data_IF_970432421697
#
_entry.id   IF_970432421697
#
_cell.length_a   1.000
_cell.length_b   1.000
_cell.length_c   1.000
_cell.angle_alpha   90.00
_cell.angle_beta   90.00
_cell.angle_gamma   90.00
#
_symmetry.space_group_name_H-M   'P 1'
#
loop_
_entity.id
_entity.type
_entity.pdbx_description
1 polymer ?
#
# COMPACT_ATOMS: atom_id res chain seq x y z
N UNK A 1 -5.57 2.93 39.66
CA UNK A 1 -5.56 2.47 38.23
C UNK A 1 -4.51 3.51 38.00
N UNK A 2 -4.48 4.56 37.20
CA UNK A 2 -3.91 5.65 36.61
C UNK A 2 -2.30 5.58 37.34
N UNK A 3 -2.46 5.86 38.58
CA UNK A 3 -0.79 5.57 38.98
C UNK A 3 -0.05 4.53 38.85
N UNK A 4 -0.30 3.05 38.96
CA UNK A 4 0.48 2.12 38.81
C UNK A 4 0.42 1.88 37.46
N UNK A 5 -0.61 2.22 36.21
CA UNK A 5 -0.20 2.09 34.79
C UNK A 5 1.39 2.93 34.74
N UNK A 6 0.70 4.59 35.36
CA UNK A 6 2.31 5.02 35.30
C UNK A 6 3.53 4.57 36.23
N UNK A 7 3.55 3.82 36.76
CA UNK A 7 4.80 3.11 37.58
C UNK A 7 5.09 1.70 36.58
N UNK A 8 4.49 1.34 35.79
CA UNK A 8 4.60 -0.09 34.86
C UNK A 8 5.31 1.01 33.53
N UNK A 9 4.55 1.71 33.35
CA UNK A 9 5.28 2.65 32.11
C UNK A 9 7.25 2.92 32.45
N UNK A 10 6.98 4.07 34.05
CA UNK A 10 8.41 4.05 34.40
C UNK A 10 9.19 2.84 34.54
N UNK A 11 8.75 1.56 34.78
CA UNK A 11 9.92 0.67 35.22
C UNK A 11 10.29 -0.06 33.51
N UNK A 12 9.25 -0.06 32.94
CA UNK A 12 9.56 -0.32 31.34
C UNK A 12 10.75 0.59 30.92
N UNK A 13 10.70 1.70 31.25
CA UNK A 13 11.39 2.54 30.94
C UNK A 13 12.67 2.59 31.22
N UNK A 14 13.16 2.46 32.64
CA UNK A 14 14.31 2.20 32.80
C UNK A 14 14.86 1.03 32.12
N UNK A 15 14.17 0.04 31.67
CA UNK A 15 14.75 -1.61 31.40
C UNK A 15 14.77 -1.01 29.74
N UNK A 16 14.46 -0.06 29.30
CA UNK A 16 15.05 0.04 28.06
C UNK A 16 16.38 -0.73 26.86
N UNK A 17 17.47 -0.62 28.36
CA UNK A 17 18.73 -0.72 28.31
C UNK A 17 18.96 -2.51 28.44
N UNK A 18 18.00 -3.28 29.05
CA UNK A 18 17.78 -4.63 29.07
C UNK A 18 17.56 -5.03 27.62
N UNK A 19 18.57 -5.88 26.95
CA UNK A 19 18.18 -6.18 25.63
C UNK A 19 16.77 -7.08 25.41
N UNK A 20 16.48 -7.61 26.24
CA UNK A 20 15.15 -8.66 26.30
C UNK A 20 13.83 -7.58 26.32
N UNK A 21 14.01 -6.86 26.66
CA UNK A 21 12.61 -5.81 26.71
C UNK A 21 12.44 -4.56 25.98
N UNK A 22 14.49 -4.37 25.57
CA UNK A 22 14.08 -2.86 24.50
C UNK A 22 13.54 -3.24 22.81
N UNK A 23 13.38 -4.81 22.77
CA UNK A 23 13.68 -5.50 21.19
C UNK A 23 11.92 -5.33 21.33
N UNK A 24 10.85 -5.04 22.35
CA UNK A 24 9.34 -5.39 22.08
C UNK A 24 9.03 -3.69 22.45
N UNK A 25 8.21 -4.01 21.46
CA UNK A 25 6.40 -2.52 21.45
C UNK A 25 6.42 -3.25 22.47
N UNK A 26 5.62 -2.10 23.34
CA UNK A 26 4.65 -2.29 24.90
C UNK A 26 3.58 -1.38 24.78
N UNK A 27 2.18 -1.82 24.92
CA UNK A 27 1.19 -1.00 25.28
C UNK A 27 1.20 -1.47 26.72
N UNK A 28 0.72 -0.14 27.52
CA UNK A 28 0.03 -0.02 29.21
C UNK A 28 -0.94 0.63 28.92
N UNK A 29 -2.15 -0.19 29.23
CA UNK A 29 -3.63 0.76 29.62
C UNK A 29 -4.04 0.16 30.25
N UNK A 30 -5.39 1.26 30.81
CA UNK A 30 -6.04 1.17 31.67
C UNK A 30 -7.42 0.14 31.89
N UNK A 31 -8.05 -1.27 32.19
CA UNK A 31 -9.35 -1.67 31.55
C UNK A 31 -9.89 -1.38 32.74
N UNK A 32 -10.91 -0.13 32.91
CA UNK A 32 -11.56 0.26 33.86
C UNK A 32 -12.87 -0.59 34.26
N UNK A 33 -13.47 -1.25 33.19
CA UNK A 33 -13.86 -2.67 33.72
C UNK A 33 -14.30 -3.17 34.44
N UNK A 34 -12.92 -3.94 34.06
CA UNK A 34 -12.17 -4.71 35.76
C UNK A 34 -11.35 -4.67 36.51
N UNK A 35 -10.91 -2.86 36.22
CA UNK A 35 -9.94 -2.68 37.22
C UNK A 35 -8.90 -3.20 37.19
N UNK A 36 -7.99 -3.29 36.18
CA UNK A 36 -6.90 -3.80 35.80
C UNK A 36 -6.05 -3.01 34.88
N UNK A 37 -4.79 -2.96 35.44
CA UNK A 37 -3.82 -2.50 34.50
C UNK A 37 -3.15 -4.04 32.85
N UNK A 38 -3.48 -3.30 31.78
CA UNK A 38 -2.88 -4.33 30.91
C UNK A 38 -1.67 -3.60 30.44
N UNK A 39 -1.12 -4.84 30.19
CA UNK A 39 0.76 -4.72 29.36
C UNK A 39 0.49 -5.72 28.60
N UNK A 40 0.15 -4.80 27.20
CA UNK A 40 0.71 -5.92 26.22
C UNK A 40 2.04 -5.93 25.15
N UNK A 41 2.36 -6.47 25.20
CA UNK A 41 3.79 -7.06 24.69
C UNK A 41 3.69 -8.10 23.27
N UNK A 42 4.77 -8.02 22.20
CA UNK A 42 4.42 -8.81 21.12
C UNK A 42 4.81 -10.10 21.59
N UNK A 43 6.05 -10.48 22.40
CA UNK A 43 5.97 -11.67 22.99
C UNK A 43 6.32 -11.97 24.36
N UNK A 44 5.36 -13.15 25.02
CA UNK A 44 5.02 -13.04 26.66
C UNK A 44 6.35 -14.33 26.51
N UNK A 45 7.65 -13.33 27.35
CA UNK A 45 8.70 -14.43 27.72
C UNK A 45 8.35 -14.70 29.45
N UNK A 46 9.08 -15.89 29.97
CA UNK A 46 8.96 -16.22 31.35
C UNK A 46 9.64 -15.05 32.31
N UNK A 47 10.02 -14.16 31.44
CA UNK A 47 11.14 -13.23 32.38
C UNK A 47 10.37 -12.11 32.33
N UNK A 48 10.06 -11.51 31.68
CA UNK A 48 8.47 -10.62 31.60
C UNK A 48 7.41 -10.92 32.34
N UNK A 49 6.88 -12.00 32.26
CA UNK A 49 5.92 -12.57 33.24
C UNK A 49 6.48 -12.58 34.32
N UNK A 50 7.28 -13.14 35.29
CA UNK A 50 7.64 -13.27 36.17
C UNK A 50 7.95 -11.74 37.46
N UNK A 51 8.76 -11.05 36.09
CA UNK A 51 8.73 -9.65 36.83
C UNK A 51 7.96 -8.73 37.33
N UNK A 52 7.00 -8.71 36.58
CA UNK A 52 5.63 -7.89 36.32
C UNK A 52 4.35 -8.56 37.77
N UNK A 53 4.49 -9.98 37.32
CA UNK A 53 3.59 -10.60 38.70
C UNK A 53 4.02 -10.55 40.18
N UNK A 54 5.47 -10.84 40.17
CA UNK A 54 5.95 -9.94 41.29
C UNK A 54 6.05 -9.04 42.23
N UNK A 55 5.82 -7.69 41.18
CA UNK A 55 6.04 -6.19 41.05
C UNK A 55 4.38 -5.43 41.93
N UNK A 56 3.23 -6.49 40.80
CA UNK A 56 2.32 -5.80 40.60
C UNK A 56 1.22 -6.92 40.82
N UNK A 57 1.33 -7.75 41.05
CA UNK A 57 0.22 -9.35 41.35
C UNK A 57 -0.54 -8.94 40.46
N UNK A 58 -1.97 -9.45 41.19
CA UNK A 58 -3.24 -9.46 40.00
C UNK A 58 -3.96 -8.39 39.25
N UNK A 59 -3.42 -7.48 39.93
CA UNK A 59 -3.86 -6.26 39.20
C UNK A 59 -3.01 -5.71 37.77
N UNK A 60 -2.07 -6.64 37.49
CA UNK A 60 -1.80 -6.26 36.08
C UNK A 60 -1.93 -7.64 35.41
N UNK A 61 -2.50 -7.64 34.40
CA UNK A 61 -2.40 -8.19 33.66
C UNK A 61 -1.96 -8.19 31.91
N UNK A 62 -0.88 -9.16 31.90
CA UNK A 62 -0.22 -9.56 30.78
C UNK A 62 -0.54 -10.19 29.31
N UNK A 63 -1.06 -9.98 28.14
CA UNK A 63 -1.52 -10.02 27.55
C UNK A 63 -0.15 -9.87 26.40
N UNK A 64 -0.20 -11.27 24.93
CA UNK A 64 0.64 -11.23 24.15
C UNK A 64 -0.57 -9.74 22.59
N UNK A 65 0.09 -9.17 22.66
CA UNK A 65 -0.39 -7.91 21.58
C UNK A 65 0.45 -7.46 20.51
N UNK A 66 -0.61 -6.70 19.59
CA UNK A 66 0.41 -6.17 18.47
C UNK A 66 0.93 -5.14 18.52
N UNK A 67 2.07 -4.67 18.11
CA UNK A 67 2.46 -3.56 18.14
C UNK A 67 2.31 -2.33 17.96
N UNK A 68 2.05 -1.61 18.87
CA UNK A 68 1.21 0.29 17.94
C UNK A 68 2.53 1.02 17.50
N UNK A 69 2.71 0.88 15.97
CA UNK A 69 3.31 1.82 14.95
C UNK A 69 2.85 2.89 14.87
N UNK A 70 3.21 4.05 15.02
CA UNK A 70 2.90 5.05 14.11
C UNK A 70 2.50 4.98 13.48
N UNK A 71 1.24 5.69 12.65
CA UNK A 71 0.69 4.93 11.42
C UNK A 71 1.28 6.44 10.56
N UNK A 72 2.04 5.74 9.54
CA UNK A 72 2.57 6.55 8.53
C UNK A 72 1.54 6.32 7.63
N UNK A 73 1.07 7.91 7.02
CA UNK A 73 0.26 8.22 5.99
C UNK A 73 0.91 7.66 4.75
N UNK A 74 -0.16 7.12 3.73
CA UNK A 74 0.30 6.95 2.26
C UNK A 74 0.09 8.44 1.83
N UNK A 75 -0.91 9.54 2.66
CA UNK A 75 -1.04 10.68 1.95
C UNK A 75 -0.12 11.64 2.39
N UNK A 76 1.02 11.12 3.12
CA UNK A 76 1.78 12.08 3.51
C UNK A 76 3.13 12.85 2.12
N UNK A 77 3.71 14.14 2.68
CA UNK A 77 4.89 14.56 2.10
C UNK A 77 6.20 13.67 1.73
N UNK A 78 5.77 12.77 0.63
CA UNK A 78 6.74 11.77 0.35
C UNK A 78 8.12 12.31 0.13
N UNK A 79 9.45 12.17 0.23
CA UNK A 79 10.92 12.25 -0.16
C UNK A 79 10.93 11.49 -1.18
N UNK A 80 10.54 10.38 -1.19
CA UNK A 80 10.92 9.49 -1.89
C UNK A 80 9.44 9.13 -2.95
N UNK A 81 9.33 9.00 -4.32
CA UNK A 81 8.34 8.82 -4.82
C UNK A 81 8.73 7.54 -5.77
N UNK A 82 7.51 6.47 -5.02
CA UNK A 82 7.41 5.76 -5.33
C UNK A 82 6.13 4.43 -5.29
N UNK A 83 5.78 3.47 -5.31
CA UNK A 83 4.68 2.36 -5.54
C UNK A 83 3.79 2.95 -3.60
N UNK A 84 2.87 2.32 -4.06
CA UNK A 84 1.58 2.42 -2.71
C UNK A 84 1.50 3.76 -2.10
N UNK A 85 1.82 4.79 -2.79
CA UNK A 85 1.58 6.12 -2.17
C UNK A 85 0.47 6.64 -2.95
N UNK A 86 -0.17 8.09 -2.00
CA UNK A 86 -1.26 8.36 -2.43
C UNK A 86 -1.36 9.46 -3.81
N UNK A 87 -1.52 9.71 -4.86
CA UNK A 87 -1.91 10.54 -5.89
C UNK A 87 -2.74 11.41 -5.63
N UNK A 88 -2.93 12.91 -6.11
CA UNK A 88 -3.71 13.31 -6.76
C UNK A 88 -3.76 14.32 -8.10
N UNK A 89 -4.82 14.51 -9.00
CA UNK A 89 -5.06 15.42 -9.37
C UNK A 89 -5.50 16.61 -9.44
N UNK A 90 -4.78 17.49 -9.83
CA UNK A 90 -5.16 18.96 -9.52
C UNK A 90 -5.54 19.36 -7.94
N UNK A 91 -4.10 18.91 -6.92
CA UNK A 91 -3.95 19.79 -5.99
C UNK A 91 -5.04 19.23 -4.62
N UNK A 92 -5.43 18.34 -4.81
CA UNK A 92 -6.56 17.58 -3.82
C UNK A 92 -5.33 17.02 -2.63
N UNK A 93 -4.66 17.29 -1.71
CA UNK A 93 -3.71 16.88 -1.00
C UNK A 93 -4.25 15.58 -0.51
N UNK A 94 -5.31 15.20 -0.29
CA UNK A 94 -6.32 13.72 0.13
C UNK A 94 -6.13 12.36 -0.26
N UNK A 95 -5.74 12.63 -2.25
CA UNK A 95 -5.59 11.57 -3.08
C UNK A 95 -6.76 10.94 -2.96
N UNK A 96 -6.92 10.99 -4.21
CA UNK A 96 -7.93 10.08 -4.48
C UNK A 96 -7.58 8.84 -5.58
N UNK A 97 -6.04 8.30 -5.80
CA UNK A 97 -5.73 7.41 -6.18
C UNK A 97 -3.94 7.13 -5.42
N UNK A 98 -3.49 5.78 -6.17
CA UNK A 98 -1.92 5.50 -5.68
C UNK A 98 -1.45 5.54 -6.83
N UNK A 99 -0.21 5.53 -6.45
CA UNK A 99 1.31 5.23 -7.56
C UNK A 99 1.37 3.67 -7.47
N UNK A 100 1.82 3.05 -8.72
CA UNK A 100 1.92 1.65 -8.86
C UNK A 100 3.65 1.65 -8.55
N UNK A 101 4.40 2.58 -8.98
CA UNK A 101 6.19 2.75 -9.01
C UNK A 101 6.38 3.63 -9.87
N UNK A 102 7.68 3.30 -10.11
CA UNK A 102 8.43 4.40 -11.22
C UNK A 102 8.29 3.66 -13.07
N UNK A 103 8.28 4.04 -13.83
CA UNK A 103 8.69 3.44 -14.69
C UNK A 103 9.87 4.66 -15.70
N UNK A 104 10.47 3.99 -16.83
CA UNK A 104 11.86 4.33 -17.28
C UNK A 104 11.44 4.45 -18.39
N UNK A 105 11.67 5.14 -19.45
CA UNK A 105 12.38 5.65 -20.58
C UNK A 105 12.86 6.43 -20.85
N UNK A 106 13.42 6.88 -22.12
CA UNK A 106 14.70 7.41 -22.60
C UNK A 106 14.95 8.32 -22.18
N UNK A 107 15.99 8.05 -20.35
CA UNK A 107 16.01 8.61 -19.20
C UNK A 107 15.29 9.78 -18.87
N UNK A 108 13.83 9.12 -19.30
CA UNK A 108 13.06 10.65 -18.30
C UNK A 108 12.17 8.98 -17.42
N UNK A 109 12.16 9.44 -16.20
CA UNK A 109 10.89 8.90 -15.01
C UNK A 109 9.58 9.11 -15.06
N UNK A 110 8.10 8.81 -15.28
CA UNK A 110 7.37 8.36 -14.79
C UNK A 110 6.83 7.41 -13.66
N UNK A 111 5.55 8.37 -12.99
CA UNK A 111 5.13 7.93 -11.96
C UNK A 111 4.09 7.18 -12.67
N UNK A 112 3.87 5.77 -11.82
CA UNK A 112 2.52 4.83 -12.92
C UNK A 112 1.40 4.74 -11.84
N UNK A 113 0.39 5.24 -12.52
CA UNK A 113 -1.22 5.11 -12.00
C UNK A 113 -2.03 4.09 -12.86
N UNK A 114 -3.92 4.48 -12.56
CA UNK A 114 -4.48 3.82 -13.31
C UNK A 114 -4.75 4.66 -14.27
N UNK A 115 -4.84 4.79 -15.56
CA UNK A 115 -5.53 5.51 -16.37
C UNK A 115 -6.93 6.53 -16.16
N UNK A 116 -7.80 6.28 -15.18
CA UNK A 116 -8.80 6.65 -14.89
C UNK A 116 -8.58 8.04 -14.13
N UNK A 117 -7.44 7.59 -13.30
CA UNK A 117 -6.92 9.14 -12.35
C UNK A 117 -6.57 9.96 -12.66
N UNK A 118 -6.11 10.31 -14.04
CA UNK A 118 -5.86 10.99 -14.99
C UNK A 118 -6.99 11.65 -15.55
N UNK A 119 -6.97 13.20 -15.79
CA UNK A 119 -7.88 13.72 -17.15
C UNK A 119 -7.14 13.91 -18.19
N UNK A 120 -6.13 13.62 -18.36
CA UNK A 120 -5.04 13.31 -19.80
C UNK A 120 -4.94 14.50 -20.30
N UNK A 121 -5.34 15.93 -19.84
CA UNK A 121 -5.43 17.07 -20.47
C UNK A 121 -3.79 17.91 -20.21
N UNK A 122 -3.05 17.33 -19.71
CA UNK A 122 -1.63 17.37 -19.53
C UNK A 122 -1.56 18.54 -17.92
N UNK A 123 -3.04 18.50 -17.34
CA UNK A 123 -2.75 19.26 -16.28
C UNK A 123 -1.32 18.58 -14.91
N UNK A 124 -1.19 19.18 -13.87
CA UNK A 124 -0.12 18.58 -12.60
C UNK A 124 -0.64 17.38 -12.29
N UNK A 125 0.06 16.31 -12.16
CA UNK A 125 -0.07 15.65 -10.69
C UNK A 125 0.63 15.96 -9.86
N UNK A 126 0.03 15.66 -8.70
CA UNK A 126 0.51 15.87 -7.00
C UNK A 126 0.68 15.01 -6.61
N UNK A 127 1.29 15.28 -5.33
CA UNK A 127 1.99 14.01 -4.17
C UNK A 127 1.72 14.98 -3.08
N UNK A 128 0.16 14.47 -2.08
CA UNK A 128 0.29 15.36 -1.05
C UNK A 128 -0.06 16.84 -1.81
N UNK A 129 0.16 17.96 -1.37
CA UNK A 129 0.04 19.43 -1.94
C UNK A 129 0.94 19.87 -2.88
N UNK A 130 1.95 18.65 -3.25
CA UNK A 130 3.18 19.11 -3.98
C UNK A 130 3.05 18.77 -5.12
N UNK A 131 3.00 19.50 -6.88
CA UNK A 131 3.76 18.85 -8.00
C UNK A 131 4.63 18.18 -8.14
N UNK A 132 4.47 17.23 -8.77
CA UNK A 132 5.62 15.95 -9.03
C UNK A 132 5.04 15.56 -10.63
N UNK A 133 4.97 16.48 -11.53
CA UNK A 133 4.98 15.69 -12.36
C UNK A 133 3.93 16.16 -13.40
N UNK A 134 3.48 16.08 -15.01
CA UNK A 134 2.60 16.54 -15.84
C UNK A 134 2.16 15.15 -16.32
N UNK A 135 0.83 14.96 -15.96
CA UNK A 135 -0.25 13.82 -16.90
C UNK A 135 0.60 13.83 -18.82
N UNK A 136 1.05 12.60 -18.96
CA UNK A 136 2.02 12.36 -20.13
C UNK A 136 1.32 11.49 -20.91
N UNK A 137 0.29 10.51 -20.77
CA UNK A 137 -0.45 9.61 -21.38
C UNK A 137 -1.54 8.82 -20.30
N UNK A 138 -2.51 8.55 -20.76
CA UNK A 138 -3.59 8.04 -20.42
C UNK A 138 -4.31 6.96 -21.15
N UNK A 139 -4.13 5.68 -20.90
CA UNK A 139 -4.23 3.91 -21.73
C UNK A 139 -5.85 3.70 -21.56
N UNK A 140 -6.33 4.62 -20.91
CA UNK A 140 -7.64 3.94 -20.59
C UNK A 140 -9.08 3.51 -22.09
N UNK A 141 -8.29 3.65 -23.56
CA UNK A 141 -9.27 3.49 -24.26
C UNK A 141 -8.91 2.28 -25.23
N UNK A 142 -7.82 1.83 -24.54
CA UNK A 142 -7.16 0.62 -25.97
C UNK A 142 -7.26 -0.95 -25.16
N UNK A 143 -8.52 -0.77 -23.69
CA UNK A 143 -8.53 -1.75 -22.61
C UNK A 143 -7.36 -2.01 -22.20
N UNK A 144 -6.37 -1.44 -21.62
CA UNK A 144 -5.85 -0.86 -20.66
C UNK A 144 -5.67 -0.29 -19.77
N UNK A 145 -6.06 0.25 -18.60
CA UNK A 145 -6.24 1.14 -17.29
C UNK A 145 -4.60 1.74 -17.38
N UNK A 146 -3.98 2.56 -17.74
CA UNK A 146 -2.73 3.19 -16.84
C UNK A 146 -2.86 4.50 -17.44
N UNK A 147 -2.39 4.70 -16.26
CA UNK A 147 -2.06 6.41 -16.79
C UNK A 147 -0.01 6.31 -16.14
N UNK A 148 0.48 7.26 -16.91
CA UNK A 148 1.71 7.98 -17.01
C UNK A 148 1.83 9.16 -16.45
N UNK A 149 2.33 9.60 -15.39
CA UNK A 149 2.61 11.01 -14.79
C UNK A 149 4.37 11.26 -15.29
N UNK A 150 4.97 12.52 -16.84
CA UNK A 150 6.25 12.64 -16.66
C UNK A 150 6.42 13.48 -15.19
N UNK A 151 7.86 12.64 -14.85
CA UNK A 151 8.21 13.26 -13.12
C UNK A 151 8.77 14.69 -14.01
N UNK A 152 8.65 15.89 -13.24
CA UNK A 152 9.84 16.87 -13.23
C UNK A 152 10.94 16.52 -12.93
N UNK A 153 12.05 17.54 -13.62
CA UNK A 153 13.16 17.35 -13.59
C UNK A 153 14.00 17.46 -12.07
N UNK A 154 14.73 16.72 -11.88
CA UNK A 154 15.22 16.31 -10.47
C UNK A 154 15.53 17.34 -9.49
N UNK A 155 15.53 19.18 -10.40
CA UNK A 155 16.22 20.27 -9.33
C UNK A 155 14.37 20.70 -9.14
N UNK A 156 13.34 20.26 -9.93
CA UNK A 156 12.25 20.40 -9.77
C UNK A 156 11.45 20.02 -8.94
N UNK A 157 11.57 18.52 -8.62
CA UNK A 157 11.65 18.01 -7.69
C UNK A 157 12.29 17.93 -6.14
N UNK A 158 12.81 18.37 -6.19
CA UNK A 158 14.02 18.71 -5.20
C UNK A 158 12.99 19.49 -3.66
N UNK A 159 12.87 18.30 -2.46
CA UNK A 159 14.22 17.18 -1.99
C UNK A 159 13.61 15.96 -2.86
N UNK A 160 12.62 15.99 -3.10
CA UNK A 160 12.48 14.39 -3.94
C UNK A 160 12.80 14.07 -4.98
N UNK A 161 12.81 12.74 -4.67
CA UNK A 161 13.56 12.05 -6.26
C UNK A 161 12.53 10.41 -5.90
N UNK A 162 13.29 9.72 -7.28
CA UNK A 162 12.82 8.43 -7.81
C UNK A 162 12.90 7.21 -6.45
N UNK A 163 12.33 6.34 -6.70
CA UNK A 163 12.70 4.46 -5.88
C UNK A 163 12.19 3.67 -6.33
N UNK A 164 12.63 2.62 -6.27
CA UNK A 164 12.14 1.40 -6.69
C UNK A 164 11.41 0.76 -5.75
N UNK A 165 11.09 1.25 -4.34
CA UNK A 165 10.25 0.96 -2.92
C UNK A 165 8.95 1.00 -3.50
N UNK A 166 7.97 0.40 -2.59
CA UNK A 166 6.88 0.51 -2.41
C UNK A 166 6.36 0.40 -0.97
N UNK A 167 5.30 1.04 -0.76
CA UNK A 167 4.47 0.87 0.53
C UNK A 167 4.34 -0.30 1.02
N UNK A 168 4.52 -1.40 1.81
CA UNK A 168 3.73 -2.16 2.41
C UNK A 168 2.96 -2.21 3.74
N UNK A 169 3.89 -2.00 4.38
CA UNK A 169 3.49 -1.55 6.84
C UNK A 169 4.70 -0.75 6.53
N UNK A 170 4.19 0.08 7.22
CA UNK A 170 5.63 0.81 7.75
C UNK A 170 5.49 0.84 9.39
N UNK A 171 7.08 -0.30 9.59
CA UNK A 171 7.35 -0.59 10.47
C UNK A 171 8.60 0.16 10.96
N UNK A 172 8.47 0.83 12.10
CA UNK A 172 9.24 1.91 12.70
C UNK A 172 10.00 2.95 11.97
N UNK A 173 10.10 3.10 10.53
CA UNK A 173 11.14 4.12 10.12
C UNK A 173 9.83 4.96 8.91
N UNK A 174 10.32 6.19 8.74
CA UNK A 174 9.42 7.31 7.62
C UNK A 174 9.54 6.74 6.61
N UNK A 175 9.60 5.68 5.79
CA UNK A 175 10.36 5.54 4.56
C UNK A 175 9.14 4.02 4.08
N UNK A 176 9.80 3.33 3.03
CA UNK A 176 9.03 2.30 2.16
C UNK A 176 10.17 1.57 2.82
N UNK A 177 9.15 0.30 3.04
CA UNK A 177 9.76 -1.19 3.56
C UNK A 177 10.26 -1.79 2.62
N UNK A 178 9.69 -1.99 1.49
CA UNK A 178 9.52 -3.21 0.26
C UNK A 178 10.49 -2.73 -1.58
N UNK A 179 11.15 -3.31 -1.60
CA UNK A 179 11.58 -3.36 -2.89
C UNK A 179 10.60 -3.99 -4.11
N UNK A 180 10.59 -3.67 -5.32
CA UNK A 180 10.33 -4.19 -6.54
C UNK A 180 11.83 -4.76 -6.76
N UNK A 181 12.03 -6.26 -6.98
CA UNK A 181 12.88 -7.29 -7.22
C UNK A 181 12.72 -7.37 -8.58
N UNK A 182 11.67 -7.06 -8.84
CA UNK A 182 11.28 -8.28 -10.55
C UNK A 182 9.79 -7.40 -10.96
N UNK A 183 10.12 -7.63 -12.62
CA UNK A 183 8.65 -7.71 -13.49
C UNK A 183 8.05 -9.39 -12.84
N UNK A 184 6.89 -9.58 -12.88
CA UNK A 184 6.12 -10.70 -12.97
C UNK A 184 5.71 -10.77 -14.44
N UNK A 185 5.71 -11.91 -14.99
CA UNK A 185 5.61 -11.87 -16.77
C UNK A 185 4.62 -13.19 -17.04
N UNK A 186 4.63 -13.57 -15.65
CA UNK A 186 3.75 -15.41 -15.78
C UNK A 186 2.13 -15.05 -15.11
N UNK A 187 0.95 -15.27 -15.59
CA UNK A 187 -0.01 -15.31 -14.93
C UNK A 187 -1.30 -16.54 -15.24
N UNK A 188 -1.62 -17.19 -13.98
CA UNK A 188 -2.20 -18.26 -14.07
C UNK A 188 -3.47 -18.41 -12.85
N UNK A 189 -4.73 -18.97 -13.39
CA UNK A 189 -5.36 -19.39 -12.08
C UNK A 189 -5.06 -19.64 -10.83
N UNK A 190 -5.53 -19.02 -9.73
CA UNK A 190 -4.92 -19.78 -8.55
C UNK A 190 -3.43 -19.27 -8.11
N UNK A 191 -2.66 -18.12 -8.63
CA UNK A 191 -1.80 -17.65 -7.97
C UNK A 191 -2.04 -16.25 -7.03
N UNK A 192 -1.55 -15.69 -5.68
CA UNK A 192 -1.30 -15.70 -4.77
C UNK A 192 -0.93 -14.06 -5.02
N UNK A 193 -1.50 -12.92 -5.12
CA UNK A 193 -1.24 -11.72 -5.45
C UNK A 193 -1.88 -10.64 -4.59
N UNK A 194 -1.04 -10.03 -3.79
CA UNK A 194 -1.60 -8.23 -3.26
C UNK A 194 -1.97 -7.26 -3.57
N UNK A 195 -2.38 -6.49 -3.23
CA UNK A 195 -1.96 -4.96 -3.59
C UNK A 195 -1.49 -3.95 -2.69
N UNK A 196 -1.03 -2.94 -2.43
CA UNK A 196 -1.04 -1.73 -2.18
C UNK A 196 -1.52 -0.34 -2.34
N UNK A 197 -2.60 0.01 -1.54
CA UNK A 197 -3.41 1.22 -2.03
C UNK A 197 -3.74 1.60 -1.09
N UNK A 198 -3.92 3.12 -1.08
CA UNK A 198 -3.92 4.56 -0.33
C UNK A 198 -5.06 4.22 0.77
N UNK A 199 -6.45 3.62 0.15
CA UNK A 199 -7.86 3.01 0.94
C UNK A 199 -7.66 2.15 2.16
N UNK A 200 -6.98 1.32 1.37
CA UNK A 200 -8.03 -0.46 1.66
C UNK A 200 -6.46 -0.88 2.43
N UNK A 201 -5.24 -0.57 2.13
CA UNK A 201 -3.55 -1.06 2.61
C UNK A 201 -3.55 -1.99 1.77
N UNK A 202 -2.79 -2.90 2.39
CA UNK A 202 -2.48 -3.78 1.99
C UNK A 202 -3.40 -5.22 1.71
N UNK A 203 -4.56 -5.41 0.66
CA UNK A 203 -5.07 -6.63 0.33
C UNK A 203 -4.67 -7.45 -0.25
N UNK A 204 -4.85 -8.82 -0.38
CA UNK A 204 -4.21 -9.81 -0.84
C UNK A 204 -5.59 -11.33 -1.44
N UNK A 205 -5.08 -11.74 -2.61
CA UNK A 205 -6.30 -12.91 -2.98
C UNK A 205 -6.06 -13.78 -4.01
N UNK A 206 -6.59 -14.56 -4.53
CA UNK A 206 -6.27 -15.65 -5.70
C UNK A 206 -6.63 -14.99 -7.07
N UNK A 207 -5.31 -14.99 -8.01
CA UNK A 207 -5.96 -15.07 -9.08
C UNK A 207 -6.94 -15.64 -9.47
N UNK A 208 -8.22 -15.76 -10.11
CA UNK A 208 -9.32 -16.29 -10.48
C UNK A 208 -9.31 -16.25 -12.25
N UNK A 209 -9.18 -15.13 -12.71
CA UNK A 209 -9.54 -14.77 -13.82
C UNK A 209 -8.15 -13.95 -14.52
N UNK A 210 -7.44 -14.95 -15.72
CA UNK A 210 -6.30 -14.08 -16.28
C UNK A 210 -7.12 -13.47 -17.86
N UNK A 211 -8.13 -13.35 -17.92
CA UNK A 211 -8.82 -12.59 -18.87
C UNK A 211 -10.52 -12.17 -18.17
N UNK A 212 -10.53 -10.97 -18.27
CA UNK A 212 -11.61 -10.26 -17.76
C UNK A 212 -12.20 -9.49 -18.41
N UNK A 213 -13.63 -8.81 -18.75
CA UNK A 213 -14.11 -7.60 -19.57
C UNK A 213 -14.70 -7.23 -18.66
N UNK A 214 -14.91 -6.13 -18.01
CA UNK A 214 -15.30 -4.89 -17.33
C UNK A 214 -15.93 -4.04 -18.35
N UNK A 215 -17.12 -4.14 -18.53
CA UNK A 215 -18.72 -3.24 -18.55
C UNK A 215 -18.99 -2.11 -17.49
N UNK A 216 -18.94 -0.85 -17.88
CA UNK A 216 -19.38 0.00 -17.04
C UNK A 216 -20.95 0.30 -17.11
N UNK A 217 -21.68 0.67 -15.86
CA UNK A 217 -23.03 0.82 -15.94
C UNK A 217 -23.56 1.66 -17.05
N UNK A 218 -22.94 2.49 -17.11
CA UNK A 218 -23.27 3.84 -17.98
C UNK A 218 -23.45 3.32 -19.10
N UNK A 219 -22.89 2.50 -19.76
CA UNK A 219 -22.62 1.78 -20.78
C UNK A 219 -22.08 2.55 -21.82
N UNK A 220 -21.50 3.59 -21.31
CA UNK A 220 -19.98 3.83 -21.68
C UNK A 220 -19.13 2.54 -21.83
N UNK A 221 -18.32 2.28 -22.85
CA UNK A 221 -17.36 1.00 -23.26
C UNK A 221 -16.09 1.66 -22.77
N UNK A 222 -15.75 1.56 -21.45
CA UNK A 222 -14.26 1.32 -21.07
C UNK A 222 -14.28 0.32 -22.20
N UNK A 223 -13.58 0.19 -23.31
CA UNK A 223 -13.29 -0.52 -23.96
C UNK A 223 -12.63 -1.83 -23.22
N UNK A 224 -12.78 -3.14 -24.16
CA UNK A 224 -12.68 -4.43 -23.84
C UNK A 224 -11.15 -4.55 -22.62
N UNK A 225 -11.57 -3.86 -22.03
CA UNK A 225 -10.26 -3.74 -20.89
C UNK A 225 -9.75 -5.28 -20.73
N UNK A 226 -8.72 -5.68 -20.96
CA UNK A 226 -7.65 -6.89 -20.47
C UNK A 226 -7.56 -6.94 -19.13
N UNK A 227 -8.12 -6.79 -18.21
CA UNK A 227 -8.69 -7.08 -16.87
C UNK A 227 -8.00 -8.46 -16.23
N UNK A 228 -7.19 -8.31 -14.67
CA UNK A 228 -7.14 -9.80 -14.14
C UNK A 228 -8.04 -9.55 -13.21
N UNK A 229 -8.85 -10.40 -12.57
CA UNK A 229 -9.57 -10.56 -11.32
C UNK A 229 -9.03 -11.66 -10.70
N UNK A 230 -8.59 -10.77 -8.84
CA UNK A 230 -8.15 -11.18 -7.69
C UNK A 230 -9.32 -11.06 -7.16
N UNK A 231 -9.70 -12.48 -6.30
CA UNK A 231 -10.70 -13.00 -5.47
C UNK A 231 -9.88 -12.93 -4.15
N UNK A 232 -10.64 -11.72 -2.76
CA UNK A 232 -10.55 -11.69 -2.21
C UNK A 232 -10.00 -13.17 -1.14
N UNK A 233 -8.81 -12.87 -0.34
CA UNK A 233 -8.68 -14.50 0.71
C UNK A 233 -9.23 -13.68 2.05
N UNK A 234 -10.87 -14.49 2.22
CA UNK A 234 -11.45 -14.36 3.46
C UNK A 234 -10.61 -14.68 4.93
N UNK A 235 -9.46 -15.47 4.39
CA UNK A 235 -8.83 -16.11 5.33
C UNK A 235 -8.24 -14.88 6.64
N UNK A 236 -7.91 -13.80 5.79
CA UNK A 236 -7.25 -12.31 6.20
C UNK A 236 -8.04 -11.35 7.13
N UNK A 237 -9.47 -12.03 7.65
CA UNK A 237 -10.57 -10.96 7.78
C UNK A 237 -11.12 -9.62 7.37
N UNK A 238 -10.48 -9.24 6.26
CA UNK A 238 -10.32 -8.41 5.52
C UNK A 238 -12.10 -8.56 4.36
N UNK A 239 -12.91 -7.58 4.57
CA UNK A 239 -14.04 -7.78 3.80
C UNK A 239 -13.48 -7.52 2.77
N UNK A 240 -13.07 -6.05 2.32
CA UNK A 240 -13.29 -5.26 0.87
C UNK A 240 -11.80 -5.32 0.45
N UNK A 241 -11.78 -6.18 -0.51
CA UNK A 241 -10.41 -5.98 -1.33
C UNK A 241 -9.90 -4.58 -1.79
N UNK A 242 -10.54 -4.34 -1.98
CA UNK A 242 -10.49 -2.20 -2.76
C UNK A 242 -11.71 -1.33 -2.07
N UNK A 243 -11.27 -0.34 -2.16
CA UNK A 243 -12.10 0.85 -2.10
C UNK A 243 -11.66 2.23 -3.00
N UNK A 244 -12.46 3.18 -3.10
CA UNK A 244 -12.15 4.24 -4.17
C UNK A 244 -10.83 5.08 -3.61
N UNK A 245 -9.81 5.10 -4.08
CA UNK A 245 -8.72 5.61 -4.19
C UNK A 245 -7.71 4.64 -3.83
N UNK A 246 -7.89 3.34 -3.83
CA UNK A 246 -6.68 2.13 -4.25
C UNK A 246 -6.72 2.43 -5.67
N UNK A 247 -7.17 2.56 -6.81
CA UNK A 247 -6.68 2.96 -7.78
C UNK A 247 -5.56 3.52 -8.27
N UNK A 248 -4.96 2.46 -9.26
CA UNK A 248 -3.16 2.77 -9.83
C UNK A 248 -2.33 2.15 -8.56
N UNK A 249 -2.82 1.27 -7.97
CA UNK A 249 -2.17 0.14 -6.67
C UNK A 249 -1.05 -0.19 -7.24
N UNK A 250 -0.04 -0.50 -6.88
CA UNK A 250 0.78 -1.91 -7.17
C UNK A 250 0.29 -3.03 -6.99
N UNK A 251 0.52 -4.02 -8.35
CA UNK A 251 -0.20 -5.72 -7.39
C UNK A 251 1.43 -6.47 -7.78
N UNK A 252 1.18 -6.84 -6.19
CA UNK A 252 2.59 -7.79 -6.52
C UNK A 252 2.62 -9.35 -5.91
N UNK A 253 3.70 -9.79 -6.19
CA UNK A 253 3.45 -11.54 -5.54
C UNK A 253 4.39 -10.99 -3.74
N UNK A 254 3.78 -11.41 -2.79
CA UNK A 254 4.11 -11.00 -1.64
C UNK A 254 5.39 -11.78 -1.16
N UNK A 255 5.60 -12.67 -1.98
CA UNK A 255 6.99 -13.87 -1.45
C UNK A 255 8.32 -13.27 -2.44
N UNK A 256 7.99 -13.04 -3.28
CA UNK A 256 9.43 -12.71 -4.23
C UNK A 256 9.35 -10.84 -4.90
N UNK A 257 8.08 -10.49 -4.39
CA UNK A 257 8.20 -9.03 -4.41
C UNK A 257 8.36 -8.63 -6.16
N UNK A 258 7.80 -9.41 -7.19
CA UNK A 258 7.58 -8.93 -8.28
C UNK A 258 6.55 -8.20 -8.78
N UNK A 259 6.57 -6.78 -9.19
CA UNK A 259 5.57 -6.61 -9.68
C UNK A 259 4.72 -7.31 -10.87
N UNK A 260 3.13 -7.31 -10.77
CA UNK A 260 2.58 -8.01 -11.98
C UNK A 260 1.64 -7.16 -12.28
N UNK A 261 1.07 -6.06 -12.04
CA UNK A 261 0.41 -5.04 -12.60
C UNK A 261 -0.07 -3.89 -11.64
N UNK A 262 -0.84 -3.06 -12.11
CA UNK A 262 -1.98 -1.90 -11.42
C UNK A 262 -3.21 -2.15 -11.30
N UNK A 263 -3.96 -1.44 -9.93
CA UNK A 263 -4.97 -2.02 -9.80
C UNK A 263 -5.79 -0.86 -10.45
N UNK A 264 -7.21 -1.53 -10.74
CA UNK A 264 -8.11 -0.51 -11.69
C UNK A 264 -9.37 -0.18 -11.04
N UNK A 265 -9.50 -1.29 -10.11
CA UNK A 265 -10.78 -1.02 -9.09
C UNK A 265 -11.37 -2.09 -8.44
N UNK A 266 -12.46 -2.52 -8.20
CA UNK A 266 -13.12 -3.45 -7.37
C UNK A 266 -14.62 -3.84 -7.96
N UNK A 267 -15.00 -5.13 -7.36
CA UNK A 267 -16.29 -5.40 -7.84
C UNK A 267 -16.89 -6.29 -6.47
N UNK A 268 -18.26 -6.10 -6.55
CA UNK A 268 -18.84 -6.81 -5.86
C UNK A 268 -20.56 -7.24 -6.31
N UNK A 269 -20.24 -8.67 -6.46
CA UNK A 269 -21.46 -9.47 -6.99
C UNK A 269 -22.93 -9.17 -6.98
N UNK A 270 -22.44 -8.66 -5.56
CA UNK A 270 -24.22 -8.39 -5.00
C UNK A 270 -24.69 -6.92 -5.36
N UNK A 271 -23.55 -6.22 -5.59
CA UNK A 271 -23.80 -4.64 -5.51
C UNK A 271 -23.79 -4.34 -4.66
N UNK A 272 -23.16 -4.80 -3.57
CA UNK A 272 -22.94 -3.88 -2.16
C UNK A 272 -21.31 -2.96 -2.40
N UNK A 273 -21.19 -2.01 -1.69
CA UNK A 273 -20.39 -1.09 -2.02
C UNK A 273 -18.74 -1.68 -1.17
N UNK A 274 -19.21 -2.99 -1.04
CA UNK A 274 -17.78 -3.61 -0.51
C UNK A 274 -17.54 -4.38 -1.57
N UNK A 275 -16.32 -4.26 -2.58
CA UNK A 275 -15.56 -4.74 -3.44
C UNK A 275 -14.92 -6.03 -3.07
N UNK A 276 -15.32 -7.38 -3.61
CA UNK A 276 -15.07 -8.48 -2.56
C UNK A 276 -13.69 -9.25 -4.01
N UNK A 277 -13.83 -8.62 -5.18
CA UNK A 277 -12.68 -8.61 -6.26
C UNK A 277 -12.01 -7.67 -6.49
N UNK A 278 -10.77 -7.95 -6.98
CA UNK A 278 -9.92 -6.45 -7.32
C UNK A 278 -9.99 -6.83 -8.72
N UNK A 279 -9.91 -5.92 -10.07
CA UNK A 279 -9.43 -5.71 -11.24
C UNK A 279 -7.81 -4.60 -11.32
N UNK A 280 -7.28 -5.70 -12.29
CA UNK A 280 -5.78 -5.28 -12.31
C UNK A 280 -5.28 -5.56 -14.03
N UNK A 281 -5.05 -4.39 -14.32
CA UNK A 281 -3.60 -4.20 -15.85
C UNK A 281 -2.64 -5.11 -15.72
N UNK A 282 -2.24 -6.24 -16.50
CA UNK A 282 -1.07 -6.44 -16.40
C UNK A 282 0.70 -5.34 -16.90
N UNK A 283 1.29 -5.83 -15.86
CA UNK A 283 2.46 -4.93 -16.15
C UNK A 283 3.20 -4.65 -17.37
N UNK A 284 3.62 -5.85 -18.05
CA UNK A 284 3.87 -6.73 -19.14
C UNK A 284 2.77 -5.75 -20.35
N UNK A 285 1.70 -5.70 -20.10
CA UNK A 285 1.17 -4.81 -21.41
C UNK A 285 1.23 -3.16 -21.29
N UNK A 286 1.50 -2.75 -20.33
CA UNK A 286 1.81 -1.70 -19.71
C UNK A 286 3.28 -1.23 -20.42
N UNK A 287 4.04 -2.32 -20.17
CA UNK A 287 5.57 -1.85 -20.52
C UNK A 287 5.28 -2.01 -22.26
N UNK A 288 4.47 -3.19 -22.81
CA UNK A 288 4.38 -3.08 -24.34
C UNK A 288 4.10 -1.84 -25.24
N UNK A 289 2.52 -1.30 -23.99
CA UNK A 289 1.63 -0.36 -24.55
C UNK A 289 3.10 0.83 -24.78
N UNK A 290 3.96 1.19 -24.38
CA UNK A 290 4.50 2.38 -23.51
C UNK A 290 6.29 2.45 -24.78
N UNK A 291 6.68 0.53 -25.00
CA UNK A 291 7.63 0.59 -25.40
C UNK A 291 7.69 0.88 -26.89
N UNK A 292 8.59 1.65 -27.73
CA UNK A 292 8.64 1.55 -28.97
C UNK A 292 9.78 0.71 -29.81
N UNK A 293 10.04 0.83 -31.04
CA UNK A 293 11.05 0.09 -31.75
C UNK A 293 12.81 0.60 -31.41
N UNK A 294 12.18 1.41 -30.95
CA UNK A 294 13.41 2.29 -31.00
C UNK A 294 13.84 3.14 -28.66
N UNK A 295 12.70 2.26 -28.06
CA UNK A 295 12.76 2.66 -26.97
C UNK A 295 12.23 1.82 -26.36
N UNK A 296 12.65 1.03 -25.06
CA UNK A 296 12.14 0.45 -24.61
C UNK A 296 11.57 0.59 -22.83
N UNK A 297 10.21 0.44 -22.83
CA UNK A 297 9.56 1.24 -21.55
C UNK A 297 9.45 0.07 -20.75
N UNK A 298 10.70 0.20 -19.10
CA UNK A 298 10.79 -0.25 -18.17
C UNK A 298 10.64 0.10 -16.62
N UNK A 299 10.28 -0.93 -15.92
CA UNK A 299 9.94 -0.38 -14.32
C UNK A 299 11.68 -0.50 -13.83
N UNK A 300 11.44 0.88 -12.76
CA UNK A 300 12.51 1.28 -12.27
C UNK A 300 13.12 0.06 -11.44
N UNK A 301 14.14 0.07 -11.37
CA UNK A 301 14.65 -1.14 -10.33
C UNK A 301 16.02 -0.39 -9.21
#
# INVERSE_FOLDING_TARGET
>A
MIKIAEKVQADLEKRKEEKSIAEQTTIVSVDEVNGKVVLEVESISEHIQKHFENQFGDILVIKQGISAHPEISRERNWTKLGGGIALSDYGDPFGVCTSAGIGEKDSRYFLITAGHCLNGDKSGAYQYDVRVGTDHTVGNWNGIDVGLILLDSTNELSPRYVTNYFYWHAEDNDDYDKRIEGIGTYYYSGMYLCKSGNTTGVTCGYLESTSYKYVDYAGDQYGSQKLLKINNDNNTGILNYSSGGDSGAIVFDPYAFLIYGIHSGGESPDGSTNPTYGLFTKITDVMNMYSTPSASFSIYK
#
